data_IF_593986381106
#
_entry.id   IF_593986381106
#
_cell.length_a   1.000
_cell.length_b   1.000
_cell.length_c   1.000
_cell.angle_alpha   90.00
_cell.angle_beta   90.00
_cell.angle_gamma   90.00
#
_symmetry.space_group_name_H-M   'P 1'
#
loop_
_entity.id
_entity.type
_entity.pdbx_description
1 polymer ?
#
# COMPACT_ATOMS: atom_id res chain seq x y z
N UNK A 1 -5.04 13.67 17.26
CA UNK A 1 -4.64 13.44 15.82
C UNK A 1 -5.92 14.58 15.15
N UNK A 2 -5.41 15.76 15.88
CA UNK A 2 -5.92 16.94 15.11
C UNK A 2 -5.90 17.63 13.66
N UNK A 3 -6.07 18.30 12.80
CA UNK A 3 -6.04 18.91 11.67
C UNK A 3 -4.75 19.85 11.78
N UNK A 4 -4.02 20.33 12.43
CA UNK A 4 -2.89 21.15 12.78
C UNK A 4 -1.91 19.85 12.91
N UNK A 5 -2.24 18.74 13.24
CA UNK A 5 -0.65 18.15 13.55
C UNK A 5 -0.42 17.51 12.19
N UNK A 6 -0.65 17.90 11.03
CA UNK A 6 -0.74 17.26 9.65
C UNK A 6 -0.68 18.68 8.61
N UNK A 7 -1.38 19.40 9.05
CA UNK A 7 -1.62 20.84 8.01
C UNK A 7 -0.72 21.20 7.09
N UNK A 8 0.60 21.03 7.51
CA UNK A 8 2.21 21.36 6.47
C UNK A 8 1.93 20.17 5.74
N UNK A 9 1.68 19.47 5.69
CA UNK A 9 1.87 17.80 5.16
C UNK A 9 0.37 17.88 4.16
N UNK A 10 -1.01 18.32 4.24
CA UNK A 10 -2.30 18.22 3.68
C UNK A 10 -2.15 18.12 2.42
N UNK A 11 -1.76 19.03 1.67
CA UNK A 11 -1.52 19.19 0.15
C UNK A 11 -0.84 18.02 -0.57
N UNK A 12 0.20 16.98 0.16
CA UNK A 12 0.99 16.14 -0.11
C UNK A 12 -0.07 14.62 0.14
N UNK A 13 -0.69 14.74 1.43
CA UNK A 13 -1.51 13.53 1.73
C UNK A 13 -2.61 13.40 0.89
N UNK A 14 -3.15 14.40 0.47
CA UNK A 14 -4.91 14.45 -0.30
C UNK A 14 -4.18 13.99 -1.61
N UNK A 15 -2.78 14.62 -2.51
CA UNK A 15 -2.29 13.77 -3.67
C UNK A 15 -2.04 11.95 -3.31
N UNK A 16 -0.93 12.10 -2.36
CA UNK A 16 -0.39 10.68 -2.60
C UNK A 16 -1.32 9.66 -1.70
N UNK A 17 -1.89 9.83 -0.80
CA UNK A 17 -2.89 9.19 0.55
C UNK A 17 -4.51 9.60 1.05
N UNK A 18 -4.83 9.79 -0.40
CA UNK A 18 -6.56 9.91 -0.55
C UNK A 18 -7.04 8.72 -0.07
N UNK A 19 -8.26 9.23 0.64
CA UNK A 19 -9.86 7.97 0.61
C UNK A 19 -10.01 7.70 -0.59
N UNK A 20 -10.02 7.02 -1.09
CA UNK A 20 -10.55 6.40 -2.37
C UNK A 20 -12.14 5.77 -1.70
N UNK A 21 -12.69 6.06 -0.62
CA UNK A 21 -14.30 5.59 0.27
C UNK A 21 -15.09 6.80 0.25
N UNK A 22 -16.02 6.81 -0.41
CA UNK A 22 -16.29 8.35 -1.02
C UNK A 22 -17.25 8.86 0.54
N UNK A 23 -17.63 7.42 1.11
CA UNK A 23 -18.34 7.97 2.70
C UNK A 23 -17.33 8.27 3.50
N UNK A 24 -15.71 8.35 3.79
CA UNK A 24 -14.85 9.03 4.64
C UNK A 24 -13.78 9.84 3.68
N UNK A 25 -13.92 11.25 4.63
CA UNK A 25 -13.02 11.80 4.29
C UNK A 25 -11.09 11.54 4.39
N UNK A 26 -9.94 12.06 3.40
CA UNK A 26 -9.08 11.85 3.67
C UNK A 26 -8.65 11.96 5.11
N UNK A 27 -8.75 13.00 5.91
CA UNK A 27 -8.70 13.20 7.01
C UNK A 27 -8.70 11.91 8.49
N UNK A 28 -10.49 11.98 7.84
CA UNK A 28 -10.96 10.95 8.81
C UNK A 28 -9.79 9.46 8.21
N UNK A 29 -9.60 9.54 7.48
CA UNK A 29 -8.89 8.19 6.90
C UNK A 29 -7.26 7.92 7.26
N UNK A 30 -6.67 9.04 7.45
CA UNK A 30 -5.30 9.44 8.55
C UNK A 30 -5.66 9.34 9.85
N UNK A 31 -6.55 9.72 10.53
CA UNK A 31 -6.90 9.65 11.74
C UNK A 31 -7.10 8.24 11.99
N UNK A 32 -7.32 7.26 11.52
CA UNK A 32 -7.86 6.20 11.59
C UNK A 32 -6.51 5.18 11.74
N UNK A 33 -5.77 5.82 10.44
CA UNK A 33 -4.47 5.14 10.10
C UNK A 33 -3.20 5.57 11.31
N UNK A 34 -3.55 7.01 11.62
CA UNK A 34 -2.73 7.37 12.96
C UNK A 34 -3.20 6.25 14.17
N UNK A 35 -4.37 6.26 14.60
CA UNK A 35 -4.95 5.52 15.67
C UNK A 35 -4.56 3.59 16.00
N UNK A 36 -4.48 3.46 14.72
CA UNK A 36 -4.48 1.84 14.37
C UNK A 36 -3.02 1.43 14.26
N UNK A 37 -2.17 2.14 13.45
CA UNK A 37 -0.81 1.62 13.13
C UNK A 37 0.56 2.88 13.54
N UNK A 38 0.06 3.78 13.25
CA UNK A 38 1.19 5.24 13.99
C UNK A 38 1.11 5.09 14.92
N UNK A 39 0.08 5.20 16.76
CA UNK A 39 0.61 4.87 17.73
C UNK A 39 1.71 4.00 17.88
N UNK A 40 1.45 2.39 17.58
CA UNK A 40 2.28 1.66 17.84
C UNK A 40 3.90 2.01 17.36
N UNK A 41 3.94 2.46 16.37
CA UNK A 41 5.65 3.01 15.59
C UNK A 41 5.68 4.08 16.72
N UNK A 42 5.29 4.67 17.14
CA UNK A 42 5.61 5.73 18.20
C UNK A 42 6.78 6.05 18.99
N UNK A 43 7.09 4.38 18.70
CA UNK A 43 8.40 3.96 19.73
C UNK A 43 9.38 4.17 19.06
N UNK A 44 9.46 4.04 17.84
CA UNK A 44 10.45 4.23 16.70
C UNK A 44 10.87 5.71 17.25
N UNK A 45 12.37 5.92 16.37
CA UNK A 45 12.95 6.88 16.48
C UNK A 45 12.65 7.77 14.99
N UNK A 46 12.23 8.82 15.03
CA UNK A 46 11.39 9.56 13.77
C UNK A 46 9.58 9.16 13.81
N UNK A 47 9.17 8.59 14.23
CA UNK A 47 7.47 8.41 14.28
C UNK A 47 6.93 8.73 15.74
N UNK A 48 7.62 9.32 16.17
CA UNK A 48 7.23 9.46 17.71
C UNK A 48 5.85 11.20 17.69
N UNK A 49 5.18 11.62 16.28
CA UNK A 49 4.28 11.95 16.25
C UNK A 49 3.40 11.80 15.03
N UNK A 50 2.23 12.53 15.02
CA UNK A 50 1.66 12.35 13.96
C UNK A 50 2.18 12.75 12.22
N UNK A 51 2.99 14.47 12.24
CA UNK A 51 3.64 14.62 11.54
C UNK A 51 4.71 14.31 11.39
N UNK A 52 5.66 13.61 12.00
CA UNK A 52 6.84 12.87 11.50
C UNK A 52 6.21 10.83 11.07
N UNK A 53 5.27 10.76 11.48
CA UNK A 53 4.83 9.50 10.50
C UNK A 53 4.77 9.70 9.63
N UNK A 54 3.76 10.47 9.47
CA UNK A 54 2.99 10.56 7.95
C UNK A 54 4.12 11.54 7.47
N UNK A 55 4.90 12.13 7.07
CA UNK A 55 6.32 12.60 6.96
C UNK A 55 6.98 10.93 6.31
N UNK A 56 7.33 10.72 7.29
CA UNK A 56 8.18 9.05 6.50
C UNK A 56 7.25 8.16 5.72
N UNK A 57 6.08 8.20 5.63
CA UNK A 57 5.36 7.77 5.36
C UNK A 57 5.25 7.95 3.63
N UNK A 58 5.15 9.49 3.23
CA UNK A 58 5.37 10.25 2.05
C UNK A 58 6.64 10.19 2.07
N UNK A 59 7.70 10.09 2.85
CA UNK A 59 9.13 10.34 1.93
C UNK A 59 9.29 8.27 1.32
N UNK A 60 8.80 7.60 2.14
CA UNK A 60 9.06 6.22 1.81
C UNK A 60 8.30 5.79 0.59
N UNK A 61 7.18 6.67 0.03
CA UNK A 61 5.96 6.15 -0.55
C UNK A 61 7.25 7.04 -2.15
N UNK A 62 7.85 8.19 -1.71
CA UNK A 62 8.93 8.85 -3.20
C UNK A 62 9.96 8.09 -2.99
N UNK A 63 10.26 7.60 -2.34
CA UNK A 63 11.53 6.46 -2.21
C UNK A 63 11.21 5.32 -3.24
N UNK A 64 10.68 4.29 -2.94
CA UNK A 64 9.66 3.47 -3.21
C UNK A 64 8.75 3.85 -4.56
N UNK A 65 9.20 4.42 -5.53
CA UNK A 65 8.48 5.11 -6.80
C UNK A 65 7.87 3.69 -7.52
N UNK A 66 6.93 2.96 -7.15
CA UNK A 66 6.23 1.97 -7.58
C UNK A 66 5.83 2.15 -9.32
N UNK A 67 4.95 3.38 -9.01
CA UNK A 67 4.13 3.60 -10.28
C UNK A 67 5.63 4.02 -11.30
N UNK A 68 6.54 4.90 -10.98
CA UNK A 68 7.39 4.70 -12.22
C UNK A 68 9.04 3.42 -12.40
N UNK A 69 8.75 2.58 -11.74
CA UNK A 69 9.51 1.14 -11.75
C UNK A 69 8.45 0.51 -13.16
N UNK A 70 7.08 0.70 -12.80
CA UNK A 70 6.08 0.03 -13.59
C UNK A 70 5.86 0.37 -14.91
N UNK A 71 6.05 1.53 -14.91
CA UNK A 71 5.91 2.57 -16.45
C UNK A 71 7.34 1.89 -16.97
N UNK A 72 8.21 2.26 -16.24
CA UNK A 72 9.79 1.72 -17.32
C UNK A 72 9.60 0.57 -17.63
N UNK A 73 9.20 -0.18 -16.97
CA UNK A 73 8.95 -1.63 -17.36
C UNK A 73 7.92 -1.65 -18.46
N UNK A 74 6.97 -0.51 -19.14
CA UNK A 74 5.86 -0.98 -19.60
C UNK A 74 4.72 -1.53 -19.32
N UNK A 75 4.08 -1.34 -18.21
CA UNK A 75 3.69 -2.09 -17.31
C UNK A 75 2.42 -0.80 -16.37
N UNK A 76 1.86 -0.44 -17.53
CA UNK A 76 0.86 0.45 -16.72
C UNK A 76 -0.43 0.21 -16.95
N UNK A 77 -1.16 1.18 -15.76
CA UNK A 77 -2.89 0.79 -15.66
C UNK A 77 -3.51 0.95 -17.10
N UNK A 78 -4.08 -0.06 -16.91
CA UNK A 78 -5.49 -0.51 -18.38
C UNK A 78 -6.60 -1.43 -17.80
N UNK A 79 -7.58 -0.97 -18.26
CA UNK A 79 -8.75 -1.61 -18.50
C UNK A 79 -9.04 -2.70 -19.58
N UNK A 80 -7.93 -3.12 -20.44
CA UNK A 80 -8.26 -4.13 -21.27
C UNK A 80 -6.78 -5.03 -21.53
N UNK A 81 -5.63 -4.61 -20.39
CA UNK A 81 -4.54 -5.48 -20.54
C UNK A 81 -4.38 -6.25 -19.24
N UNK A 82 -4.36 -7.64 -19.13
CA UNK A 82 -3.70 -8.17 -18.03
C UNK A 82 -2.69 -8.76 -17.44
N UNK A 83 -2.19 -8.64 -16.19
CA UNK A 83 -0.55 -8.89 -16.49
C UNK A 83 -0.12 -10.53 -15.66
N UNK A 84 0.94 -10.56 -15.37
CA UNK A 84 1.12 -11.88 -15.05
C UNK A 84 1.70 -11.76 -13.70
N UNK A 85 1.86 -12.18 -12.30
CA UNK A 85 1.97 -12.11 -11.14
C UNK A 85 3.99 -12.12 -11.48
N UNK A 86 4.16 -13.07 -12.09
CA UNK A 86 5.69 -13.19 -12.39
C UNK A 86 6.74 -11.90 -12.98
N UNK A 87 5.89 -11.30 -13.89
CA UNK A 87 6.09 -10.18 -14.75
C UNK A 87 6.05 -8.70 -13.93
N UNK A 88 5.02 -8.92 -13.25
CA UNK A 88 5.25 -7.45 -12.01
C UNK A 88 6.15 -7.44 -10.91
N UNK A 89 6.19 -9.25 -10.40
CA UNK A 89 7.23 -9.22 -8.92
C UNK A 89 8.90 -9.40 -9.63
N UNK A 90 8.93 -9.97 -11.32
CA UNK A 90 10.05 -9.31 -11.67
C UNK A 90 11.01 -7.80 -11.38
N UNK A 91 9.78 -6.83 -12.27
CA UNK A 91 10.11 -5.74 -11.64
C UNK A 91 10.17 -4.96 -10.25
N UNK A 92 9.55 -5.72 -9.81
CA UNK A 92 9.34 -5.06 -8.51
C UNK A 92 10.61 -5.39 -7.59
N UNK A 93 10.67 -7.09 -7.48
CA UNK A 93 11.99 -7.75 -6.47
C UNK A 93 13.14 -7.23 -6.52
N UNK A 94 13.85 -6.51 -7.32
CA UNK A 94 14.90 -6.06 -7.23
C UNK A 94 14.87 -5.02 -6.24
N UNK A 95 13.73 -3.85 -6.85
CA UNK A 95 13.86 -2.73 -5.79
C UNK A 95 13.45 -2.35 -4.39
N UNK A 96 12.37 -3.40 -4.22
CA UNK A 96 11.99 -3.57 -2.74
C UNK A 96 11.77 -4.74 -2.39
N UNK A 97 12.37 -5.89 -2.65
CA UNK A 97 12.92 -6.94 -2.18
C UNK A 97 12.04 -8.46 -2.23
N UNK A 98 12.56 -9.76 -2.25
CA UNK A 98 12.00 -10.88 -2.85
C UNK A 98 10.55 -11.07 -2.11
N UNK A 99 10.30 -10.66 -1.20
CA UNK A 99 9.28 -11.18 0.13
C UNK A 99 8.47 -9.77 -0.24
N UNK A 100 8.18 -8.76 -0.73
CA UNK A 100 6.95 -8.38 -1.00
C UNK A 100 5.57 -8.66 -1.91
N UNK A 101 4.32 -9.01 -1.38
CA UNK A 101 3.40 -9.32 -1.45
C UNK A 101 2.20 -8.56 -2.60
N UNK A 102 2.06 -8.97 -4.06
CA UNK A 102 0.82 -8.50 -4.63
C UNK A 102 -0.15 -9.40 -4.10
N UNK A 103 -1.19 -8.05 -3.52
CA UNK A 103 -2.68 -8.86 -3.38
C UNK A 103 -3.43 -7.98 -4.27
N UNK A 104 -4.52 -9.09 -4.79
CA UNK A 104 -5.66 -9.37 -5.93
C UNK A 104 -6.85 -9.37 -5.28
N UNK A 105 -7.98 -8.69 -5.55
CA UNK A 105 -9.61 -8.95 -4.83
C UNK A 105 -10.19 -9.58 -6.33
N UNK A 106 -11.04 -10.40 -6.34
CA UNK A 106 -12.04 -11.02 -7.30
C UNK A 106 -12.75 -9.91 -7.41
N UNK A 107 -13.56 -9.33 -8.59
CA UNK A 107 -14.32 -8.47 -9.12
C UNK A 107 -15.59 -9.24 -9.45
N UNK A 108 -16.77 -8.44 -9.33
CA UNK A 108 -17.95 -8.92 -9.88
C UNK A 108 -18.10 -9.85 -10.91
N UNK A 109 -17.15 -9.61 -12.06
CA UNK A 109 -17.10 -10.80 -12.97
C UNK A 109 -16.20 -11.66 -13.33
N UNK A 110 -15.80 -11.79 -11.37
CA UNK A 110 -14.67 -13.39 -11.50
C UNK A 110 -13.27 -12.91 -11.83
N UNK A 111 -12.89 -11.36 -11.87
CA UNK A 111 -11.67 -11.28 -13.08
C UNK A 111 -10.79 -10.68 -11.52
N UNK A 112 -9.42 -11.06 -11.36
CA UNK A 112 -8.45 -10.66 -10.50
C UNK A 112 -8.34 -9.50 -11.06
N UNK A 113 -8.04 -8.38 -9.88
CA UNK A 113 -7.68 -7.32 -9.55
C UNK A 113 -6.79 -6.85 -9.01
N UNK A 114 -6.04 -6.38 -9.33
CA UNK A 114 -4.48 -5.87 -8.27
C UNK A 114 -5.21 -4.94 -7.41
N UNK A 115 -5.14 -5.54 -6.22
CA UNK A 115 -5.98 -4.58 -4.58
C UNK A 115 -4.34 -3.55 -4.12
N UNK A 116 -3.53 -3.99 -3.50
CA UNK A 116 -2.12 -3.40 -3.01
C UNK A 116 -1.10 -4.46 -3.46
N UNK A 117 0.15 -3.86 -3.04
CA UNK A 117 1.51 -4.14 -2.68
C UNK A 117 1.78 -3.92 -1.58
N UNK A 118 2.39 -4.76 -0.49
CA UNK A 118 2.63 -5.04 0.53
C UNK A 118 4.31 -5.32 0.30
N UNK A 119 5.18 -4.12 1.50
CA UNK A 119 6.85 -4.68 1.40
C UNK A 119 7.05 -4.31 2.80
N UNK A 120 8.26 -5.30 2.89
CA UNK A 120 8.72 -5.66 4.23
C UNK A 120 9.44 -4.51 4.42
N UNK A 121 9.46 -3.85 5.38
CA UNK A 121 10.40 -2.96 6.23
C UNK A 121 11.32 -3.62 7.21
N UNK A 122 12.41 -3.19 7.39
CA UNK A 122 13.09 -3.20 8.79
C UNK A 122 12.78 -2.56 9.46
N UNK A 123 13.33 -2.31 10.79
CA UNK A 123 13.26 -1.45 11.69
C UNK A 123 13.84 -0.04 11.17
N UNK A 124 14.95 -0.03 10.69
CA UNK A 124 15.55 1.15 10.22
C UNK A 124 15.24 1.59 8.59
N UNK A 125 14.29 0.92 8.53
CA UNK A 125 13.17 1.27 7.24
C UNK A 125 13.93 0.90 6.05
N UNK A 126 15.11 -0.24 5.88
CA UNK A 126 15.42 -0.82 4.38
C UNK A 126 14.84 -1.88 4.36
N UNK A 127 14.92 -2.51 3.30
CA UNK A 127 14.45 -3.69 1.93
C UNK A 127 15.93 -4.60 2.31
N UNK A 128 15.28 -5.74 2.08
CA UNK A 128 16.06 -6.59 1.73
C UNK A 128 17.13 -7.29 2.93
N UNK A 129 17.18 -6.58 4.07
CA UNK A 129 18.27 -7.20 5.52
C UNK A 129 17.38 -8.20 6.30
N UNK A 130 17.36 -9.57 5.65
CA UNK A 130 16.63 -10.46 6.41
C UNK A 130 17.96 -10.86 7.50
N UNK A 131 17.90 -10.05 9.22
CA UNK A 131 18.45 -10.33 10.20
C UNK A 131 18.23 -11.55 10.50
N UNK A 132 18.72 -12.94 10.50
CA UNK A 132 18.74 -13.86 11.04
C UNK A 132 18.36 -14.63 12.47
N UNK A 133 17.81 -13.30 12.83
CA UNK A 133 17.45 -13.78 14.17
C UNK A 133 15.54 -12.79 14.26
N UNK A 134 16.01 -11.96 13.61
CA UNK A 134 14.20 -11.36 13.33
C UNK A 134 13.10 -12.05 13.28
N UNK A 135 12.52 -12.71 14.49
CA UNK A 135 11.50 -13.69 14.76
C UNK A 135 10.63 -13.31 12.79
N UNK A 136 10.34 -14.38 12.20
CA UNK A 136 9.78 -14.86 10.83
C UNK A 136 8.11 -13.72 11.19
N UNK A 137 8.44 -12.23 10.90
CA UNK A 137 7.30 -11.61 11.38
C UNK A 137 6.05 -12.21 9.68
N UNK A 138 5.62 -13.30 9.59
CA UNK A 138 4.43 -13.61 8.95
C UNK A 138 3.62 -12.37 9.23
N UNK A 139 2.97 -11.82 8.02
CA UNK A 139 2.06 -10.65 7.57
C UNK A 139 0.59 -11.44 8.53
N UNK A 140 0.91 -12.34 9.06
CA UNK A 140 -0.30 -12.93 10.83
C UNK A 140 -0.54 -11.87 11.32
N UNK A 141 -1.95 -10.99 10.61
CA UNK A 141 -3.31 -10.24 11.45
C UNK A 141 -3.16 -10.47 12.97
N UNK A 142 -2.81 -9.61 13.39
CA UNK A 142 -2.74 -8.89 14.25
C UNK A 142 -3.93 -9.08 15.16
N UNK A 143 -4.35 -10.18 15.78
CA UNK A 143 -4.89 -10.69 16.89
C UNK A 143 -5.98 -9.26 17.45
N UNK A 144 -6.48 -8.74 16.49
CA UNK A 144 -7.80 -7.86 17.65
C UNK A 144 -9.20 -8.53 17.36
N UNK A 145 -9.82 -8.43 18.04
CA UNK A 145 -11.33 -9.14 17.75
C UNK A 145 -11.87 -8.58 16.87
N UNK A 146 -11.59 -7.04 16.41
CA UNK A 146 -12.54 -6.27 15.56
C UNK A 146 -11.64 -5.89 14.51
N UNK A 147 -10.66 -6.59 13.67
CA UNK A 147 -10.31 -6.62 12.33
C UNK A 147 -11.05 -7.32 11.38
N UNK A 148 -11.60 -6.25 10.56
CA UNK A 148 -13.13 -6.62 9.31
C UNK A 148 -11.11 -7.36 8.56
N UNK A 149 -11.89 -8.67 7.94
CA UNK A 149 -11.02 -9.17 6.99
C UNK A 149 -9.89 -8.46 6.21
N UNK A 150 -9.16 -7.85 5.84
CA UNK A 150 -8.88 -7.35 4.48
C UNK A 150 -9.69 -7.98 3.26
N UNK A 151 -10.26 -7.46 2.31
CA UNK A 151 -11.37 -8.09 0.80
C UNK A 151 -9.82 -8.80 0.05
N UNK A 152 -8.39 -8.46 0.33
CA UNK A 152 -7.61 -8.77 -0.43
C UNK A 152 -6.99 -10.48 -0.26
N UNK A 153 -6.55 -11.41 -0.56
CA UNK A 153 -5.66 -12.35 -0.87
C UNK A 153 -4.20 -12.03 -1.86
N UNK A 154 -3.14 -12.95 -1.49
CA UNK A 154 -2.19 -13.48 -2.59
C UNK A 154 -3.03 -13.39 -3.79
N UNK A 155 -2.35 -12.31 -5.29
CA UNK A 155 -2.72 -12.78 -6.32
C UNK A 155 -1.68 -14.25 -6.80
N UNK A 156 -3.13 -15.06 -7.44
CA UNK A 156 -3.02 -16.03 -7.55
C UNK A 156 -1.90 -16.47 -8.59
N UNK A 157 -0.34 -17.61 -8.25
CA UNK A 157 0.21 -17.67 -9.58
C UNK A 157 -0.36 -18.12 -10.99
N UNK A 158 0.03 -17.97 -11.94
CA UNK A 158 -0.77 -18.44 -13.78
C UNK A 158 -2.04 -18.04 -13.78
N UNK A 159 -2.75 -17.40 -12.91
CA UNK A 159 -3.72 -16.39 -12.96
C UNK A 159 -3.52 -14.92 -13.28
N UNK A 160 -4.01 -14.40 -14.66
CA UNK A 160 -3.74 -13.12 -14.90
C UNK A 160 -4.72 -12.01 -14.19
N UNK A 161 -3.67 -10.80 -13.61
CA UNK A 161 -4.53 -9.97 -13.30
C UNK A 161 -4.57 -8.26 -13.99
N UNK A 162 -6.03 -7.73 -13.37
CA UNK A 162 -5.98 -6.37 -13.79
C UNK A 162 -5.52 -5.48 -12.97
N UNK A 163 -4.68 -4.33 -13.70
CA UNK A 163 -3.98 -3.25 -13.11
C UNK A 163 -4.70 -1.99 -13.37
N UNK A 164 -5.79 -1.70 -12.90
CA UNK A 164 -7.01 -0.86 -13.57
C UNK A 164 -6.46 0.54 -12.87
N UNK A 165 -6.66 1.63 -14.03
CA UNK A 165 -6.75 2.89 -13.36
C UNK A 165 -7.13 3.67 -12.47
N UNK A 166 -7.01 4.89 -11.55
CA UNK A 166 -7.55 5.12 -10.14
C UNK A 166 -8.56 6.03 -10.98
N UNK A 167 -10.31 6.13 -11.04
CA UNK A 167 -11.12 6.31 -11.19
C UNK A 167 -11.48 7.76 -9.77
N UNK A 168 -10.53 8.65 -9.00
CA UNK A 168 -10.96 9.62 -8.15
C UNK A 168 -12.12 10.44 -8.03
N UNK A 169 -12.92 10.34 -9.09
CA UNK A 169 -14.03 10.98 -9.01
C UNK A 169 -15.26 9.34 -8.83
N UNK A 170 -14.89 8.22 -9.41
CA UNK A 170 -15.59 7.14 -9.24
C UNK A 170 -15.18 5.87 -9.16
N UNK A 171 -14.24 6.22 -7.84
CA UNK A 171 -13.60 4.41 -7.65
C UNK A 171 -14.25 3.44 -8.05
N UNK A 172 -15.02 3.01 -7.56
CA UNK A 172 -15.86 1.41 -8.17
C UNK A 172 -16.11 1.35 -9.11
N UNK A 173 -15.40 2.56 -10.49
CA UNK A 173 -15.99 2.49 -11.61
C UNK A 173 -14.38 3.17 -12.14
N UNK A 174 -13.18 2.03 -12.62
CA UNK A 174 -11.89 3.07 -12.86
C UNK A 174 -12.61 3.00 -14.38
N UNK A 175 -13.09 2.10 -15.08
CA UNK A 175 -13.03 2.01 -16.91
C UNK A 175 -14.34 2.20 -17.72
N UNK A 176 -15.28 2.86 -16.64
CA UNK A 176 -16.23 3.43 -17.25
C UNK A 176 -16.24 5.29 -17.72
#
# INVERSE_FOLDING_TARGET
MFHSDVQELEAELTEHWPSLLKTKSSFQFWKEEWKKHGACAACVEGFNSPLRYFQTCLKLRHQFDIHRLLDDAGITPSCDRPYKVEEVHGVLAPHLGDKLEIQCVTDDKDQEVWFQVKIGLSRNLTVGCDHHGDAQGDFAAGSNPVSYPSPGHPCRPGIPFYYLPINHQQPLRPCD
#
